data_IF_212836499419
#
_entry.id   IF_212836499419
#
_cell.length_a   1.000
_cell.length_b   1.000
_cell.length_c   1.000
_cell.angle_alpha   90.00
_cell.angle_beta   90.00
_cell.angle_gamma   90.00
#
_symmetry.space_group_name_H-M   'P 1'
#
loop_
_entity.id
_entity.type
_entity.pdbx_description
1 polymer ?
#
# COMPACT_ATOMS: atom_id res chain seq x y z
N UNK A 1 -37.94 27.99 45.25
CA UNK A 1 -36.46 27.77 45.79
C UNK A 1 -36.12 26.41 45.13
N UNK A 2 -36.60 25.52 45.55
CA UNK A 2 -36.60 23.86 45.06
C UNK A 2 -36.99 23.79 43.33
N UNK A 3 -37.77 24.50 42.92
CA UNK A 3 -37.83 24.36 41.42
C UNK A 3 -37.43 24.91 40.11
N UNK A 4 -36.57 26.30 41.07
CA UNK A 4 -35.37 26.83 40.40
C UNK A 4 -34.15 25.95 40.04
N UNK A 5 -33.72 25.54 41.59
CA UNK A 5 -32.42 24.29 41.36
C UNK A 5 -32.61 22.96 40.66
N UNK A 6 -33.87 22.52 41.10
CA UNK A 6 -33.71 21.13 39.65
C UNK A 6 -33.73 21.81 38.08
N UNK A 7 -34.54 22.84 38.12
CA UNK A 7 -34.06 23.41 36.47
C UNK A 7 -33.16 23.70 35.81
N UNK A 8 -32.06 24.09 37.01
CA UNK A 8 -30.56 24.28 36.64
C UNK A 8 -30.05 23.06 36.72
N UNK A 9 -30.29 22.00 37.54
CA UNK A 9 -29.84 20.97 37.51
C UNK A 9 -29.92 19.82 35.89
N UNK A 10 -31.14 20.06 35.45
CA UNK A 10 -31.71 19.94 34.44
C UNK A 10 -30.94 20.13 33.23
N UNK A 11 -30.86 21.96 33.27
CA UNK A 11 -30.09 22.64 32.23
C UNK A 11 -28.68 22.25 32.22
N UNK A 12 -27.62 22.00 33.27
CA UNK A 12 -26.50 21.43 33.39
C UNK A 12 -26.40 20.01 32.74
N UNK A 13 -27.37 19.10 33.05
CA UNK A 13 -27.04 17.70 32.44
C UNK A 13 -27.20 17.82 31.07
N UNK A 14 -28.47 18.28 30.25
CA UNK A 14 -28.12 18.76 29.29
C UNK A 14 -27.05 19.44 28.63
N UNK A 15 -26.38 20.51 28.94
CA UNK A 15 -25.58 20.94 28.32
C UNK A 15 -24.47 20.10 28.52
N UNK A 16 -23.94 18.97 29.79
CA UNK A 16 -23.07 18.56 29.68
C UNK A 16 -23.60 17.39 28.94
N UNK A 17 -24.04 16.45 28.59
CA UNK A 17 -24.63 15.49 27.52
C UNK A 17 -24.46 15.80 25.89
N UNK A 18 -24.64 16.85 25.74
CA UNK A 18 -24.81 17.87 24.84
C UNK A 18 -23.29 17.69 24.44
N UNK A 19 -22.57 18.39 24.96
CA UNK A 19 -21.19 18.75 24.92
C UNK A 19 -20.20 17.30 24.54
N UNK A 20 -20.43 16.17 25.74
CA UNK A 20 -19.99 14.85 25.01
C UNK A 20 -20.50 14.06 24.12
N UNK A 21 -22.02 14.72 23.74
CA UNK A 21 -22.06 14.47 22.46
C UNK A 21 -21.63 14.96 21.02
N UNK A 22 -21.42 16.47 21.38
CA UNK A 22 -20.80 16.78 20.39
C UNK A 22 -19.45 16.99 20.00
N UNK A 23 -18.55 16.40 21.38
CA UNK A 23 -16.97 16.10 21.06
C UNK A 23 -17.14 14.80 20.73
N UNK A 24 -17.62 13.47 20.78
CA UNK A 24 -17.36 12.55 20.53
C UNK A 24 -18.01 12.25 18.96
N UNK A 25 -19.21 13.29 18.43
CA UNK A 25 -19.23 13.43 16.73
C UNK A 25 -17.97 14.19 16.01
N UNK A 26 -17.59 15.26 16.49
CA UNK A 26 -16.21 16.09 16.41
C UNK A 26 -15.12 15.09 15.93
N UNK A 27 -14.64 14.09 16.96
CA UNK A 27 -13.82 13.13 16.95
C UNK A 27 -13.78 11.90 15.97
N UNK A 28 -15.47 11.74 15.37
CA UNK A 28 -15.86 10.89 14.81
C UNK A 28 -15.81 11.69 13.36
N UNK A 29 -15.81 12.79 13.26
CA UNK A 29 -16.35 13.98 12.13
C UNK A 29 -14.48 13.74 11.41
N UNK A 30 -13.48 13.76 12.65
CA UNK A 30 -11.98 14.27 12.27
C UNK A 30 -11.55 12.67 11.69
N UNK A 31 -11.97 11.80 12.22
CA UNK A 31 -11.73 10.48 11.98
C UNK A 31 -11.90 9.99 10.66
N UNK A 32 -13.35 10.34 10.16
CA UNK A 32 -13.86 10.43 9.05
C UNK A 32 -13.03 11.08 8.01
N UNK A 33 -13.02 12.29 7.65
CA UNK A 33 -12.35 13.87 7.27
C UNK A 33 -11.19 13.07 7.10
N UNK A 34 -10.32 12.53 7.84
CA UNK A 34 -8.83 12.26 7.40
C UNK A 34 -8.40 11.12 6.26
N UNK A 35 -9.93 10.65 6.03
CA UNK A 35 -9.87 9.47 4.86
C UNK A 35 -10.26 10.23 3.25
N UNK A 36 -10.75 11.81 3.40
CA UNK A 36 -11.20 12.51 2.38
C UNK A 36 -10.12 13.56 2.55
N UNK A 37 -9.41 13.77 2.53
CA UNK A 37 -8.19 14.75 2.41
C UNK A 37 -6.82 14.32 1.54
N UNK A 38 -6.83 12.65 1.51
CA UNK A 38 -5.28 12.87 0.44
C UNK A 38 -6.20 12.01 -1.10
N UNK A 39 -7.15 11.77 -1.50
CA UNK A 39 -7.64 11.39 -2.63
C UNK A 39 -6.96 11.98 -3.68
N UNK A 40 -6.53 13.03 -3.94
CA UNK A 40 -5.55 13.29 -4.93
C UNK A 40 -4.41 12.82 -4.99
N UNK A 41 -3.67 12.47 -4.01
CA UNK A 41 -2.21 11.73 -3.74
C UNK A 41 -2.36 10.38 -4.26
N UNK A 42 -3.25 9.94 -3.39
CA UNK A 42 -3.69 8.49 -3.80
C UNK A 42 -3.72 8.28 -5.51
N UNK A 43 -4.69 9.03 -6.13
CA UNK A 43 -4.99 8.77 -7.34
C UNK A 43 -3.67 9.16 -8.24
N UNK A 44 -2.64 10.20 -7.79
CA UNK A 44 -1.64 10.08 -8.89
C UNK A 44 -0.59 9.41 -8.64
N UNK A 45 -0.45 8.94 -7.67
CA UNK A 45 -0.18 7.30 -7.72
C UNK A 45 -0.24 6.63 -8.45
N UNK A 46 -1.61 6.53 -8.08
CA UNK A 46 -1.95 5.65 -9.25
C UNK A 46 -2.29 5.68 -10.53
N UNK A 47 -1.68 6.96 -11.11
CA UNK A 47 -1.50 6.86 -12.31
C UNK A 47 -0.18 6.42 -13.13
N UNK A 48 0.70 6.27 -12.33
CA UNK A 48 2.34 6.15 -12.16
C UNK A 48 2.55 4.54 -12.74
N UNK A 49 1.57 3.86 -12.32
CA UNK A 49 0.48 2.27 -12.74
C UNK A 49 0.41 1.91 -13.57
N UNK A 50 -0.09 2.90 -14.51
CA UNK A 50 -0.45 2.99 -15.88
C UNK A 50 0.37 3.73 -16.77
N UNK A 51 1.56 3.58 -16.62
CA UNK A 51 2.42 3.64 -17.67
C UNK A 51 3.30 2.87 -18.27
N UNK A 52 3.48 2.71 -19.78
CA UNK A 52 3.78 1.79 -19.99
C UNK A 52 5.36 1.09 -19.42
N UNK A 53 5.77 2.22 -19.48
CA UNK A 53 7.92 1.78 -18.39
C UNK A 53 7.52 1.37 -16.95
N UNK A 54 5.85 1.53 -16.32
CA UNK A 54 5.67 0.93 -15.29
C UNK A 54 5.81 -0.87 -15.64
N UNK A 55 4.88 -1.32 -16.59
CA UNK A 55 5.05 -2.80 -16.66
C UNK A 55 6.09 -3.22 -17.56
N UNK A 56 7.02 -2.35 -18.02
CA UNK A 56 8.32 -2.94 -18.92
C UNK A 56 9.33 -3.08 -17.78
N UNK A 57 8.96 -2.03 -16.47
CA UNK A 57 9.71 -2.26 -15.50
C UNK A 57 9.78 -3.49 -14.65
N UNK A 58 8.59 -4.00 -14.57
CA UNK A 58 8.11 -4.82 -13.82
C UNK A 58 8.32 -6.42 -14.17
N UNK A 59 7.90 -6.60 -15.38
CA UNK A 59 8.45 -7.39 -16.35
C UNK A 59 9.68 -7.75 -15.84
N UNK A 60 10.60 -6.72 -16.41
CA UNK A 60 12.23 -6.87 -16.18
C UNK A 60 12.90 -7.16 -15.32
N UNK A 61 12.00 -6.83 -14.13
CA UNK A 61 12.40 -7.03 -12.66
C UNK A 61 12.12 -8.24 -12.56
N UNK A 62 10.69 -9.06 -13.10
CA UNK A 62 10.81 -10.12 -12.19
C UNK A 62 11.00 -11.42 -13.38
N UNK A 63 11.68 -11.39 -14.65
CA UNK A 63 11.88 -12.26 -15.49
C UNK A 63 13.08 -12.51 -15.86
N UNK A 64 14.23 -11.09 -15.93
CA UNK A 64 15.37 -11.08 -16.58
C UNK A 64 16.50 -10.21 -15.36
N UNK A 65 15.80 -9.26 -14.62
CA UNK A 65 17.16 -9.32 -13.86
C UNK A 65 17.95 -9.70 -12.90
N UNK A 66 17.71 -10.80 -12.45
CA UNK A 66 18.15 -12.10 -11.86
C UNK A 66 18.73 -13.00 -12.64
N UNK A 67 18.89 -13.02 -13.86
CA UNK A 67 19.29 -13.68 -14.89
C UNK A 67 20.50 -13.05 -15.79
N UNK A 68 20.39 -11.60 -15.30
CA UNK A 68 21.55 -10.41 -16.19
C UNK A 68 22.68 -10.23 -15.22
N UNK A 69 22.33 -10.33 -14.18
CA UNK A 69 22.85 -9.55 -13.05
C UNK A 69 23.06 -10.22 -11.81
N UNK A 70 24.51 -10.40 -11.09
CA UNK A 70 24.49 -11.13 -9.75
C UNK A 70 24.16 -10.04 -8.90
N UNK A 71 23.63 -10.56 -7.48
CA UNK A 71 23.05 -9.58 -6.61
C UNK A 71 24.57 -8.99 -5.59
N UNK A 72 25.84 -9.31 -5.76
CA UNK A 72 26.97 -9.05 -5.44
C UNK A 72 27.34 -7.56 -6.09
N UNK A 73 26.87 -6.84 -7.09
CA UNK A 73 27.43 -6.15 -7.51
C UNK A 73 26.53 -5.22 -6.75
N UNK A 74 25.50 -5.47 -6.01
CA UNK A 74 24.45 -4.34 -5.62
C UNK A 74 23.49 -3.16 -6.64
N UNK A 75 22.35 -2.53 -6.12
CA UNK A 75 21.78 -1.52 -6.49
C UNK A 75 22.65 -0.80 -7.20
N UNK A 76 23.66 -0.31 -6.81
CA UNK A 76 24.81 0.54 -7.09
C UNK A 76 25.60 0.15 -8.34
N UNK A 77 25.68 -0.81 -8.52
CA UNK A 77 26.52 -1.89 -9.86
C UNK A 77 26.20 -2.05 -10.93
N UNK A 78 24.39 -2.03 -10.73
CA UNK A 78 23.15 -2.68 -11.91
C UNK A 78 23.67 -1.23 -13.05
N UNK A 79 23.59 -2.12 -14.43
CA UNK A 79 23.91 -0.89 -15.41
C UNK A 79 22.73 0.20 -15.48
N UNK A 80 22.60 1.10 -16.21
CA UNK A 80 22.08 2.01 -15.75
C UNK A 80 20.85 1.82 -16.03
N UNK A 81 20.21 0.71 -17.28
CA UNK A 81 18.85 0.84 -17.50
C UNK A 81 17.83 -0.11 -16.39
N UNK A 82 19.19 -1.26 -16.06
CA UNK A 82 18.47 -2.59 -15.71
C UNK A 82 17.83 -1.55 -13.79
N UNK A 83 19.12 -0.51 -13.69
CA UNK A 83 19.00 0.05 -12.39
C UNK A 83 17.69 1.32 -12.92
N UNK A 84 17.19 1.69 -13.83
CA UNK A 84 16.19 2.46 -13.78
C UNK A 84 14.97 1.74 -13.87
N UNK A 85 14.89 0.15 -14.21
CA UNK A 85 13.72 -0.39 -13.98
C UNK A 85 13.80 -0.33 -12.30
N UNK A 86 14.96 -1.05 -11.86
CA UNK A 86 14.62 -1.69 -10.27
C UNK A 86 14.04 -0.11 -9.83
N UNK A 87 14.74 1.34 -9.74
CA UNK A 87 13.98 2.45 -9.15
C UNK A 87 12.90 2.93 -9.56
N UNK A 88 12.53 2.40 -10.61
CA UNK A 88 11.00 2.71 -11.09
C UNK A 88 9.80 2.10 -10.09
N UNK A 89 10.47 0.83 -9.75
CA UNK A 89 9.67 -0.27 -8.45
C UNK A 89 9.71 0.51 -7.20
N UNK A 90 10.73 0.22 -7.18
CA UNK A 90 11.24 0.79 -5.69
C UNK A 90 11.05 2.10 -5.25
N UNK A 91 11.10 3.23 -5.92
CA UNK A 91 11.01 4.52 -5.30
C UNK A 91 9.22 4.37 -5.05
N UNK A 92 8.69 3.74 -6.10
CA UNK A 92 6.87 3.65 -6.02
C UNK A 92 6.73 3.09 -4.74
N UNK A 93 6.87 2.08 -5.02
CA UNK A 93 6.60 1.06 -3.70
C UNK A 93 7.19 1.87 -1.87
N UNK A 94 8.50 2.30 -1.84
CA UNK A 94 9.26 2.98 -1.11
C UNK A 94 7.99 4.41 -0.20
N UNK A 95 7.43 5.19 -1.61
CA UNK A 95 6.87 6.37 -1.33
C UNK A 95 5.19 6.03 -1.24
N UNK A 96 4.78 4.93 -1.27
CA UNK A 96 3.85 4.24 -1.06
C UNK A 96 3.40 3.75 0.18
N UNK A 97 4.40 3.06 0.75
CA UNK A 97 5.07 2.52 1.88
C UNK A 97 5.14 3.84 2.72
N UNK A 98 5.79 4.87 2.53
CA UNK A 98 5.85 5.99 3.40
C UNK A 98 4.51 6.38 3.71
N UNK A 99 3.39 6.31 2.99
CA UNK A 99 1.60 6.92 2.75
C UNK A 99 1.34 6.36 3.86
N UNK A 100 1.51 4.63 3.64
CA UNK A 100 1.05 3.93 4.72
C UNK A 100 1.34 3.92 5.97
N UNK A 101 2.74 3.99 6.16
CA UNK A 101 3.33 3.73 7.58
C UNK A 101 2.79 5.32 8.40
N UNK A 102 2.83 6.18 7.75
CA UNK A 102 2.01 7.27 8.75
C UNK A 102 0.55 7.43 8.48
N UNK A 103 -0.21 6.84 8.52
CA UNK A 103 -1.57 6.56 8.33
C UNK A 103 -2.11 7.28 7.47
N UNK A 104 -1.59 7.79 6.03
CA UNK A 104 -2.09 8.58 5.33
C UNK A 104 -3.07 7.75 4.51
N UNK A 105 -3.05 6.25 4.07
CA UNK A 105 -3.25 5.10 3.10
C UNK A 105 -3.90 4.23 4.14
N UNK A 106 -4.79 3.28 3.78
CA UNK A 106 -5.33 2.74 4.38
C UNK A 106 -4.70 1.27 3.61
N UNK A 107 -3.81 0.61 4.54
CA UNK A 107 -2.62 -0.44 3.62
C UNK A 107 -4.45 -1.49 3.32
N UNK A 108 -4.89 -1.51 3.10
CA UNK A 108 -5.90 -2.67 2.41
C UNK A 108 -6.00 -2.32 1.60
N UNK A 109 -6.37 -0.88 1.13
CA UNK A 109 -6.58 -0.84 -0.29
C UNK A 109 -5.79 -1.05 -1.32
N UNK A 110 -3.88 -0.67 -0.71
CA UNK A 110 -2.77 -0.86 -1.41
C UNK A 110 -2.29 -2.61 -1.67
N UNK A 111 -2.60 -3.25 -0.34
CA UNK A 111 -2.60 -5.06 -0.24
C UNK A 111 -3.42 -5.41 -1.55
N UNK A 112 -4.75 -5.13 -1.08
CA UNK A 112 -5.74 -5.30 -2.19
C UNK A 112 -5.35 -5.48 -3.72
N UNK A 113 -4.93 -4.01 -3.94
CA UNK A 113 -5.22 -3.20 -5.47
C UNK A 113 -3.75 -4.34 -6.00
N UNK A 114 -2.59 -4.32 -5.70
CA UNK A 114 -1.11 -4.35 -5.81
C UNK A 114 -1.12 -6.13 -5.38
N UNK A 115 -1.67 -6.17 -4.29
CA UNK A 115 -1.84 -8.21 -4.43
C UNK A 115 -0.18 -8.31 -3.96
N UNK A 116 -0.32 -9.50 -4.41
CA UNK A 116 1.39 -10.88 -3.80
C UNK A 116 2.22 -9.99 -4.52
N UNK A 117 2.29 -9.28 -6.11
CA UNK A 117 3.21 -8.03 -6.40
C UNK A 117 3.89 -7.85 -6.02
N UNK A 118 3.79 -6.62 -4.64
CA UNK A 118 4.58 -6.07 -3.87
C UNK A 118 5.61 -7.20 -3.24
N UNK A 119 5.24 -8.58 -2.93
CA UNK A 119 5.64 -9.12 -2.43
C UNK A 119 7.27 -9.98 -3.65
N UNK A 120 6.71 -10.37 -4.61
CA UNK A 120 7.20 -10.52 -5.39
C UNK A 120 8.35 -10.16 -6.02
N UNK A 121 7.99 -8.54 -6.38
CA UNK A 121 8.92 -7.61 -6.67
C UNK A 121 9.75 -6.90 -5.61
N UNK A 122 9.61 -7.06 -4.37
CA UNK A 122 10.41 -7.10 -3.34
C UNK A 122 11.58 -8.13 -3.15
N UNK A 123 11.47 -9.53 -3.33
CA UNK A 123 12.11 -10.36 -3.55
C UNK A 123 13.21 -10.26 -4.38
N UNK A 124 12.42 -10.26 -5.65
CA UNK A 124 13.24 -10.06 -6.93
C UNK A 124 14.50 -9.21 -6.50
N UNK A 125 14.21 -8.09 -5.68
CA UNK A 125 14.86 -6.52 -6.09
C UNK A 125 16.13 -6.75 -4.48
N UNK A 126 15.63 -7.27 -3.42
CA UNK A 126 15.72 -7.64 -2.46
C UNK A 126 17.53 -7.94 -1.79
N UNK A 127 17.62 -9.05 -2.38
CA UNK A 127 18.96 -9.20 -2.60
C UNK A 127 20.43 -8.04 -3.15
N UNK A 128 19.76 -7.20 -4.15
CA UNK A 128 20.81 -6.14 -4.74
C UNK A 128 20.55 -5.20 -3.23
N UNK A 129 19.28 -4.61 -2.87
CA UNK A 129 19.11 -3.79 -1.53
C UNK A 129 20.13 -4.42 -0.83
N UNK A 130 19.85 -5.31 0.07
CA UNK A 130 20.62 -5.85 1.01
C UNK A 130 22.22 -6.03 0.93
N UNK A 131 23.08 -6.44 -0.65
CA UNK A 131 24.18 -5.76 -0.30
C UNK A 131 24.75 -4.78 -0.27
N UNK A 132 23.89 -3.35 -0.98
CA UNK A 132 24.39 -2.11 -0.28
C UNK A 132 24.20 -1.63 0.71
N UNK A 133 23.32 -2.28 1.49
CA UNK A 133 23.38 -1.46 2.58
C UNK A 133 24.53 -2.33 3.62
N UNK A 134 24.74 -3.31 3.41
CA UNK A 134 26.09 -4.16 4.01
C UNK A 134 27.21 -3.23 3.45
N UNK A 135 27.42 -2.99 2.49
CA UNK A 135 28.39 -2.31 1.64
C UNK A 135 28.78 -0.54 2.06
N UNK A 136 27.24 -0.33 2.25
CA UNK A 136 27.46 1.04 2.68
C UNK A 136 26.64 1.71 3.68
N UNK A 137 25.97 0.40 4.19
CA UNK A 137 25.17 0.85 5.67
C UNK A 137 24.51 2.22 5.06
N UNK A 138 23.28 2.40 4.32
CA UNK A 138 22.18 2.97 3.73
C UNK A 138 20.94 2.33 4.09
N UNK A 139 20.26 2.55 4.78
CA UNK A 139 18.83 2.36 5.10
C UNK A 139 18.01 2.56 4.06
N UNK A 140 18.09 2.36 2.62
CA UNK A 140 17.05 3.01 1.25
C UNK A 140 16.15 2.03 1.67
N UNK A 141 14.83 2.26 0.90
CA UNK A 141 13.81 1.39 0.59
C UNK A 141 12.75 0.73 1.89
N UNK A 142 13.53 1.14 2.94
CA UNK A 142 12.57 0.67 4.40
C UNK A 142 11.19 0.75 3.91
N UNK A 143 10.79 1.34 3.62
CA UNK A 143 8.91 1.54 3.62
C UNK A 143 8.66 0.27 2.83
N UNK A 144 9.53 0.28 1.33
CA UNK A 144 9.30 -0.72 0.47
C UNK A 144 8.95 -2.01 1.36
N UNK A 145 9.92 -2.13 1.76
CA UNK A 145 10.61 -3.61 2.40
C UNK A 145 9.31 -3.61 4.00
N UNK A 146 8.86 -2.67 4.85
CA UNK A 146 7.86 -3.10 5.41
C UNK A 146 6.80 -2.89 4.81
N UNK A 147 6.04 -2.64 3.83
CA UNK A 147 4.99 -3.11 2.88
C UNK A 147 4.93 -4.40 2.61
N UNK A 148 6.44 -4.83 1.59
CA UNK A 148 6.26 -6.04 1.30
C UNK A 148 5.95 -6.80 2.40
N UNK A 149 6.63 -7.03 3.85
CA UNK A 149 6.46 -7.52 5.30
C UNK A 149 4.68 -7.55 5.77
N UNK A 150 4.11 -6.50 5.75
CA UNK A 150 2.63 -6.09 5.96
C UNK A 150 1.77 -6.91 4.61
N UNK A 151 2.34 -7.46 3.51
CA UNK A 151 1.43 -7.83 2.50
C UNK A 151 1.89 -9.26 2.33
N UNK A 152 2.93 -9.63 2.68
CA UNK A 152 3.20 -11.31 3.19
C UNK A 152 2.46 -11.49 4.44
N UNK A 153 2.25 -10.60 5.50
CA UNK A 153 1.42 -10.95 6.70
C UNK A 153 -0.03 -11.15 6.37
N UNK A 154 -0.66 -10.01 5.66
CA UNK A 154 -1.86 -10.06 5.15
C UNK A 154 -1.99 -10.56 3.75
N UNK A 155 -2.52 -11.30 3.60
CA UNK A 155 -2.81 -11.73 2.04
C UNK A 155 -3.98 -10.94 1.65
N UNK A 156 -3.86 -10.94 0.11
CA UNK A 156 -4.67 -10.06 -0.31
C UNK A 156 -6.41 -10.78 -0.34
N UNK A 157 -6.08 -11.73 -0.61
CA UNK A 157 -7.29 -12.54 0.07
C UNK A 157 -8.87 -12.38 1.19
N UNK A 158 -7.74 -11.90 2.63
CA UNK A 158 -8.32 -11.32 3.67
C UNK A 158 -9.14 -10.03 3.24
N UNK A 159 -8.44 -9.01 2.10
CA UNK A 159 -8.83 -8.26 2.42
C UNK A 159 -9.77 -7.93 1.76
N UNK A 160 -10.35 -8.84 0.54
CA UNK A 160 -11.08 -9.05 -0.50
C UNK A 160 -12.18 -9.66 0.11
N UNK A 161 -12.23 -10.48 1.24
CA UNK A 161 -13.24 -11.09 1.73
C UNK A 161 -13.83 -10.29 2.84
N UNK A 162 -12.83 -9.63 3.33
CA UNK A 162 -13.51 -7.77 4.03
C UNK A 162 -14.33 -7.27 3.49
N UNK A 163 -14.22 -7.16 2.09
CA UNK A 163 -14.87 -6.24 1.70
C UNK A 163 -16.04 -6.72 0.74
N UNK A 164 -16.76 -7.89 0.75
CA UNK A 164 -17.07 -8.47 0.18
C UNK A 164 -16.88 -8.58 -1.45
N UNK A 165 -16.07 -8.59 -1.77
CA UNK A 165 -15.57 -8.60 -2.99
C UNK A 165 -16.27 -10.37 -3.92
N UNK A 166 -16.85 -10.37 -5.63
CA UNK A 166 -17.23 -11.17 -5.92
C UNK A 166 -16.53 -11.39 -6.78
N UNK A 167 -16.73 -12.73 -7.43
CA UNK A 167 -15.84 -13.45 -8.19
C UNK A 167 -16.97 -13.11 -9.73
N UNK A 168 -16.12 -13.21 -11.00
CA UNK A 168 -16.78 -13.52 -12.00
C UNK A 168 -16.05 -14.58 -12.91
N UNK A 169 -16.28 -16.00 -12.79
CA UNK A 169 -14.79 -16.34 -13.96
C UNK A 169 -15.53 -16.23 -15.32
N UNK A 170 -14.76 -16.68 -16.24
CA UNK A 170 -14.61 -15.97 -17.98
C UNK A 170 -15.55 -17.41 -18.36
N UNK A 171 -16.69 -16.74 -19.33
CA UNK A 171 -17.71 -17.32 -19.80
C UNK A 171 -17.47 -18.59 -20.47
N UNK A 172 -16.65 -18.78 -21.11
CA UNK A 172 -15.79 -19.85 -21.91
C UNK A 172 -14.84 -20.20 -20.81
N UNK A 173 -14.45 -21.50 -21.23
CA UNK A 173 -13.37 -22.45 -20.24
C UNK A 173 -12.36 -22.23 -21.69
N UNK A 174 -11.18 -21.73 -21.35
CA UNK A 174 -9.95 -21.63 -22.24
C UNK A 174 -10.44 -23.35 -22.49
N UNK A 175 -10.13 -23.37 -23.83
CA UNK A 175 -10.25 -24.74 -24.96
C UNK A 175 -9.02 -25.65 -24.14
N UNK A 176 -8.94 -26.60 -24.16
CA UNK A 176 -7.96 -27.22 -23.34
C UNK A 176 -6.86 -27.20 -24.34
N UNK A 177 -5.76 -26.75 -24.52
CA UNK A 177 -4.69 -26.20 -25.52
C UNK A 177 -4.89 -27.70 -26.33
N UNK A 178 -5.47 -27.21 -27.83
CA UNK A 178 -4.80 -28.30 -29.01
C UNK A 178 -3.66 -28.87 -28.87
N UNK A 179 -3.38 -30.13 -28.38
CA UNK A 179 -1.96 -30.48 -28.98
C UNK A 179 -1.53 -30.07 -30.20
N UNK A 180 -0.11 -29.26 -30.07
CA UNK A 180 0.59 -28.67 -31.66
C UNK A 180 1.00 -30.24 -32.05
N UNK A 181 0.28 -30.08 -33.65
CA UNK A 181 0.48 -30.87 -34.39
C UNK A 181 1.47 -30.63 -35.13
#
# INVERSE_FOLDING_TARGET
>A
MTLTIMLNLAALAISLTALVISLLLTLRQIRLASGKIHLPVILESFKETRDARWFEAQEYVLTELTKEHEPTCGHRGLPEQARAHVDTIGLFFDDLGKLIAHGMIDQSLVIGGYGLNIVRLWDAISPYVYTERRAHGLHFWVYFEDLAARTAATHPEVVYTKLGMRSRPPRRKPDAAEPAV
#
